data_IF_554506176128
#
_entry.id   IF_554506176128
#
_cell.length_a   1.000
_cell.length_b   1.000
_cell.length_c   1.000
_cell.angle_alpha   90.00
_cell.angle_beta   90.00
_cell.angle_gamma   90.00
#
_symmetry.space_group_name_H-M   'P 1'
#
loop_
_entity.id
_entity.type
_entity.pdbx_description
1 polymer ?
#
# COMPACT_ATOMS: atom_id res chain seq x y z
N UNK A 1 92.82 -13.36 4.56
CA UNK A 1 91.41 -13.43 3.37
C UNK A 1 90.16 -13.31 4.68
N UNK A 2 89.20 -12.63 4.51
CA UNK A 2 88.24 -12.22 5.98
C UNK A 2 87.31 -13.55 6.23
N UNK A 3 86.69 -13.55 7.48
CA UNK A 3 85.64 -13.94 8.18
C UNK A 3 84.25 -14.00 7.47
N UNK A 4 83.52 -14.67 7.44
CA UNK A 4 82.10 -14.35 8.09
C UNK A 4 81.14 -15.72 7.99
N UNK A 5 80.84 -15.87 9.34
CA UNK A 5 79.53 -16.93 9.22
C UNK A 5 78.13 -16.13 8.83
N UNK A 6 77.55 -16.78 8.74
CA UNK A 6 76.06 -15.95 9.19
C UNK A 6 75.01 -16.89 9.38
N UNK A 7 73.97 -17.16 10.51
CA UNK A 7 73.12 -17.73 11.16
C UNK A 7 71.53 -17.21 10.75
N UNK A 8 70.60 -18.09 10.27
CA UNK A 8 69.51 -17.51 10.71
C UNK A 8 68.68 -18.96 11.04
N UNK A 9 68.23 -18.65 12.52
CA UNK A 9 67.01 -18.98 13.54
C UNK A 9 65.88 -19.37 13.40
N UNK A 10 65.15 -20.41 13.44
CA UNK A 10 63.71 -20.83 12.99
C UNK A 10 63.05 -19.98 13.92
N UNK A 11 62.05 -19.23 13.77
CA UNK A 11 60.74 -18.52 14.71
C UNK A 11 59.41 -19.00 14.38
N UNK A 12 58.37 -19.52 15.18
CA UNK A 12 57.36 -20.09 15.09
C UNK A 12 56.28 -19.07 14.91
N UNK A 13 54.85 -19.56 14.00
CA UNK A 13 53.97 -18.85 13.95
C UNK A 13 53.22 -18.44 15.41
N UNK A 14 52.49 -16.99 15.52
CA UNK A 14 51.27 -16.37 16.13
C UNK A 14 50.32 -16.59 15.48
N UNK A 15 48.80 -17.31 16.18
CA UNK A 15 47.29 -17.13 15.60
C UNK A 15 46.96 -15.53 16.05
N UNK A 16 46.47 -14.81 15.04
CA UNK A 16 45.70 -13.42 15.44
C UNK A 16 44.53 -13.92 15.66
N UNK A 17 43.77 -13.70 16.57
CA UNK A 17 41.96 -13.52 16.42
C UNK A 17 41.46 -12.11 15.66
N UNK A 18 40.22 -12.56 15.26
CA UNK A 18 39.46 -12.02 14.67
C UNK A 18 38.88 -10.93 16.22
N UNK A 19 39.28 -9.61 15.86
CA UNK A 19 38.39 -8.45 16.90
C UNK A 19 37.04 -8.25 16.20
N UNK A 20 35.83 -8.71 16.95
CA UNK A 20 34.76 -7.98 16.41
C UNK A 20 34.34 -6.65 16.97
N UNK A 21 34.21 -5.91 15.67
CA UNK A 21 34.30 -4.59 16.01
C UNK A 21 32.20 -4.33 16.41
N UNK A 22 31.90 -3.59 17.25
CA UNK A 22 30.28 -3.38 17.86
C UNK A 22 30.41 -1.88 17.20
N UNK A 23 29.42 -1.93 16.03
CA UNK A 23 28.59 -0.88 15.93
C UNK A 23 27.91 0.19 16.79
N UNK A 24 28.32 0.64 17.02
CA UNK A 24 27.65 1.86 18.58
C UNK A 24 26.17 2.46 17.34
N UNK A 25 25.10 2.18 17.78
CA UNK A 25 23.55 2.71 17.58
C UNK A 25 23.49 3.72 18.23
N UNK A 26 23.78 4.85 17.53
CA UNK A 26 23.75 6.44 17.90
C UNK A 26 21.80 6.57 17.66
N UNK A 27 21.14 6.00 19.00
CA UNK A 27 19.26 6.32 18.57
C UNK A 27 19.43 8.20 17.99
N UNK A 28 18.44 8.19 16.97
CA UNK A 28 18.17 9.33 16.47
C UNK A 28 17.50 9.36 15.28
N UNK A 29 16.19 9.57 15.12
CA UNK A 29 14.78 10.19 14.47
C UNK A 29 14.74 9.12 13.83
N UNK A 30 13.38 9.09 13.56
CA UNK A 30 12.00 8.01 13.16
C UNK A 30 12.61 7.44 11.50
N UNK A 31 12.44 5.95 11.57
CA UNK A 31 12.69 5.80 9.75
C UNK A 31 11.11 5.72 9.53
N UNK A 32 11.70 6.80 8.61
CA UNK A 32 10.54 6.90 6.96
C UNK A 32 10.74 5.21 6.34
N UNK A 33 9.55 4.87 6.65
CA UNK A 33 9.59 3.76 5.05
C UNK A 33 9.96 3.98 3.82
N UNK A 34 11.60 3.18 3.22
CA UNK A 34 11.91 3.97 2.17
C UNK A 34 10.70 3.24 0.88
N UNK A 35 11.21 4.68 -0.20
CA UNK A 35 10.56 3.90 -1.31
C UNK A 35 10.61 2.95 -2.33
N UNK A 36 9.60 2.13 -2.67
CA UNK A 36 9.09 1.17 -3.55
C UNK A 36 9.28 1.45 -5.10
N UNK A 37 9.51 1.11 -5.78
CA UNK A 37 9.68 0.61 -7.30
C UNK A 37 8.25 -0.23 -7.46
N UNK A 38 7.19 0.32 -7.87
CA UNK A 38 6.20 -0.22 -8.48
C UNK A 38 6.41 -1.76 -9.18
N UNK A 39 5.98 -2.70 -9.01
CA UNK A 39 6.80 -3.85 -10.09
C UNK A 39 5.85 -3.63 -11.28
N UNK A 40 6.89 -4.17 -12.37
CA UNK A 40 6.57 -3.60 -14.11
C UNK A 40 6.51 -1.93 -14.19
N UNK A 41 6.54 -0.83 -13.39
CA UNK A 41 6.55 0.41 -13.55
C UNK A 41 7.90 0.72 -13.56
N UNK A 42 8.17 2.31 -13.23
CA UNK A 42 9.45 3.04 -13.22
C UNK A 42 8.87 4.13 -11.90
N UNK A 43 7.86 3.81 -11.49
CA UNK A 43 7.20 4.35 -10.66
C UNK A 43 7.37 4.29 -9.03
N UNK A 44 8.74 5.08 -8.60
CA UNK A 44 8.72 4.56 -7.14
C UNK A 44 7.99 5.41 -6.11
N UNK A 45 7.65 5.18 -5.34
CA UNK A 45 6.00 5.51 -4.17
C UNK A 45 7.11 4.79 -2.83
N UNK A 46 6.43 6.64 -2.01
CA UNK A 46 7.01 6.54 -0.43
C UNK A 46 5.96 7.31 0.46
N UNK A 47 5.82 6.61 1.37
CA UNK A 47 4.07 7.10 1.87
C UNK A 47 4.54 8.26 2.40
N UNK A 48 6.18 8.39 2.88
CA UNK A 48 5.78 9.71 3.63
C UNK A 48 5.87 11.09 2.95
N UNK A 49 6.11 10.90 1.43
CA UNK A 49 6.40 12.06 0.16
C UNK A 49 5.12 13.23 0.11
N UNK A 50 3.63 12.62 0.86
CA UNK A 50 2.53 13.29 0.39
C UNK A 50 2.26 14.75 1.56
N UNK A 51 3.00 15.20 2.55
CA UNK A 51 2.62 15.56 3.39
C UNK A 51 3.26 17.34 2.91
N UNK A 52 2.16 18.21 2.18
CA UNK A 52 2.49 19.40 2.05
C UNK A 52 2.21 20.15 1.01
N UNK A 53 2.19 21.64 0.11
CA UNK A 53 1.47 21.86 -0.38
C UNK A 53 1.53 21.48 -1.99
N UNK A 54 1.07 21.78 -2.93
CA UNK A 54 1.25 21.02 -4.09
C UNK A 54 0.10 19.28 -4.04
N UNK A 55 -0.49 18.95 -2.96
CA UNK A 55 -0.91 17.40 -2.45
C UNK A 55 -1.94 17.06 -4.11
N UNK A 56 -2.40 18.38 -4.61
CA UNK A 56 -3.13 17.54 -6.27
C UNK A 56 -2.60 16.90 -6.93
N UNK A 57 -1.07 18.21 -7.36
CA UNK A 57 -0.31 17.37 -8.16
C UNK A 57 0.18 16.17 -8.00
N UNK A 58 0.47 15.96 -6.29
CA UNK A 58 0.95 15.00 -6.20
C UNK A 58 0.03 13.40 -6.12
N UNK A 59 -1.36 13.69 -5.84
CA UNK A 59 -2.60 12.48 -5.83
C UNK A 59 -2.80 12.15 -7.30
N UNK A 60 -2.76 13.19 -8.50
CA UNK A 60 -2.49 13.22 -9.36
C UNK A 60 -0.91 11.81 -10.37
N UNK A 61 -0.06 12.07 -10.00
CA UNK A 61 0.61 11.16 -10.31
C UNK A 61 0.61 10.11 -9.27
N UNK A 62 0.10 10.26 -7.89
CA UNK A 62 -0.02 9.04 -7.68
C UNK A 62 -1.06 8.08 -8.24
N UNK A 63 -2.23 8.63 -8.37
CA UNK A 63 -3.21 7.69 -8.69
C UNK A 63 -2.47 7.19 -10.95
N UNK A 64 -2.33 7.98 -11.32
CA UNK A 64 -1.35 7.41 -12.39
C UNK A 64 -0.37 6.72 -11.80
N UNK A 65 0.25 6.53 -11.07
CA UNK A 65 1.49 5.47 -10.78
C UNK A 65 0.68 4.21 -10.08
N UNK A 66 -0.15 4.04 -9.15
CA UNK A 66 -1.28 3.03 -9.61
C UNK A 66 -1.85 2.46 -10.51
N UNK A 67 -2.08 3.25 -11.31
CA UNK A 67 -3.05 2.92 -12.20
C UNK A 67 -2.57 2.25 -13.63
N UNK A 68 -0.75 2.61 -13.43
CA UNK A 68 -0.04 2.09 -14.52
C UNK A 68 0.18 0.59 -13.80
N UNK A 69 0.64 0.33 -12.51
CA UNK A 69 0.56 -0.70 -11.59
C UNK A 69 -0.18 -1.70 -11.91
N UNK A 70 -1.48 -1.52 -11.91
CA UNK A 70 -3.02 -2.14 -11.43
C UNK A 70 -2.96 -2.59 -13.42
N UNK A 71 -2.95 -1.66 -14.33
CA UNK A 71 -3.05 -2.20 -15.27
C UNK A 71 -1.92 -3.55 -15.62
N UNK A 72 -0.82 -3.14 -15.08
CA UNK A 72 0.24 -4.46 -15.68
C UNK A 72 0.39 -5.59 -14.91
N UNK A 73 -0.28 -5.53 -13.21
CA UNK A 73 -0.07 -6.82 -12.36
C UNK A 73 -1.55 -7.18 -12.12
N UNK A 74 -2.59 -6.81 -12.70
CA UNK A 74 -4.51 -6.79 -12.34
C UNK A 74 -4.92 -7.32 -14.37
N UNK A 75 -3.98 -6.45 -15.00
CA UNK A 75 -4.75 -6.72 -16.29
C UNK A 75 -6.16 -5.42 -16.28
N UNK A 76 -6.08 -4.66 -15.57
CA UNK A 76 -7.05 -3.82 -15.51
C UNK A 76 -6.73 -2.60 -16.87
N UNK A 77 -7.54 -1.89 -17.45
CA UNK A 77 -7.26 -1.48 -18.41
C UNK A 77 -6.56 0.41 -17.92
N UNK A 78 -6.11 0.83 -18.76
CA UNK A 78 -5.39 2.05 -18.29
C UNK A 78 -6.17 3.40 -17.76
N UNK A 79 -5.70 3.64 -16.44
CA UNK A 79 -6.69 5.10 -16.45
C UNK A 79 -7.32 5.89 -17.59
N UNK A 80 -8.11 5.88 -18.06
CA UNK A 80 -8.35 6.78 -19.16
C UNK A 80 -8.92 8.31 -19.08
N UNK A 81 -9.13 8.34 -17.47
CA UNK A 81 -9.84 9.84 -16.82
C UNK A 81 -9.12 9.14 -15.06
N UNK A 82 -8.48 10.33 -14.48
CA UNK A 82 -8.25 9.89 -13.22
C UNK A 82 -9.71 10.42 -12.15
N UNK A 83 -10.16 9.38 -11.14
CA UNK A 83 -10.64 9.74 -10.48
C UNK A 83 -10.53 11.47 -9.58
N UNK A 84 -11.74 11.96 -9.36
CA UNK A 84 -11.95 13.04 -8.20
C UNK A 84 -11.46 12.64 -6.86
N UNK A 85 -10.74 12.80 -6.21
CA UNK A 85 -10.75 12.65 -4.59
C UNK A 85 -11.16 13.79 -3.43
N UNK A 86 -11.75 12.84 -2.53
CA UNK A 86 -12.53 14.53 -2.16
C UNK A 86 -12.39 13.75 -0.71
N UNK A 87 -12.08 14.45 0.24
CA UNK A 87 -12.36 14.49 1.80
C UNK A 87 -13.60 14.50 2.67
N UNK A 88 -13.74 13.39 3.30
CA UNK A 88 -15.19 13.89 4.04
C UNK A 88 -15.26 13.67 5.53
N UNK A 89 -16.18 13.64 5.89
CA UNK A 89 -15.97 13.11 7.84
C UNK A 89 -16.72 12.05 7.36
N UNK A 90 -16.29 10.95 8.23
CA UNK A 90 -17.30 9.17 8.60
C UNK A 90 -18.76 9.31 8.37
N UNK A 91 -19.77 10.07 8.99
CA UNK A 91 -20.75 10.45 8.76
C UNK A 91 -21.32 10.48 7.15
N UNK A 92 -20.52 11.27 6.49
CA UNK A 92 -20.67 11.44 5.11
C UNK A 92 -20.38 10.33 4.36
N UNK A 93 -19.64 9.58 4.40
CA UNK A 93 -18.93 8.16 4.07
C UNK A 93 -19.73 7.08 4.59
N UNK A 94 -20.42 7.29 5.44
CA UNK A 94 -21.77 6.26 5.97
C UNK A 94 -22.51 6.79 4.83
N UNK A 95 -23.23 7.53 4.50
CA UNK A 95 -24.52 7.58 3.90
C UNK A 95 -23.98 7.36 3.03
N UNK A 96 -22.76 7.66 2.19
CA UNK A 96 -22.60 7.32 0.58
C UNK A 96 -22.40 5.77 0.15
N UNK A 97 -21.77 4.95 1.39
CA UNK A 97 -21.72 3.58 1.12
C UNK A 97 -23.05 3.04 1.59
N UNK A 98 -24.44 3.30 2.29
CA UNK A 98 -25.39 2.80 2.04
C UNK A 98 -26.52 3.77 1.83
N UNK A 99 -26.16 4.20 0.60
CA UNK A 99 -27.16 5.21 0.29
C UNK A 99 -28.61 4.10 -0.57
N UNK A 100 -27.71 2.94 -0.98
CA UNK A 100 -28.93 2.52 -1.82
C UNK A 100 -29.29 1.51 -0.73
N UNK A 101 -29.15 0.96 0.14
CA UNK A 101 -29.68 0.20 1.03
C UNK A 101 -30.61 0.24 2.43
N UNK A 102 -32.06 -0.61 2.38
CA UNK A 102 -32.85 -0.24 3.43
C UNK A 102 -32.18 0.28 4.81
N UNK A 103 -32.80 1.43 5.51
CA UNK A 103 -32.26 1.99 6.86
C UNK A 103 -32.52 0.64 7.97
N UNK A 104 -33.42 -0.06 7.68
CA UNK A 104 -33.73 -1.57 8.47
C UNK A 104 -32.34 -2.91 8.58
N UNK A 105 -31.76 -2.67 7.51
CA UNK A 105 -30.58 -2.94 6.81
C UNK A 105 -29.16 -2.93 7.64
N UNK A 106 -29.39 -1.00 7.78
CA UNK A 106 -27.87 -0.92 8.44
C UNK A 106 -27.44 -1.86 9.62
N UNK A 107 -26.26 -2.15 9.59
CA UNK A 107 -25.63 -2.69 10.65
C UNK A 107 -25.07 -1.81 11.58
N UNK A 108 -25.03 -1.59 12.80
CA UNK A 108 -24.18 -1.18 13.72
C UNK A 108 -23.26 -0.59 13.53
N UNK A 109 -22.24 -1.20 12.71
CA UNK A 109 -20.74 -0.96 12.42
C UNK A 109 -20.90 0.60 11.54
N UNK A 110 -20.80 1.56 11.82
CA UNK A 110 -20.34 2.45 11.95
C UNK A 110 -18.96 3.13 11.67
N UNK A 111 -18.62 2.30 12.32
CA UNK A 111 -16.69 2.64 12.79
C UNK A 111 -15.65 2.25 11.71
N UNK A 112 -15.83 1.84 10.60
CA UNK A 112 -14.75 1.30 9.76
C UNK A 112 -15.32 1.33 8.40
N UNK A 113 -15.47 2.28 8.04
CA UNK A 113 -15.67 3.18 6.96
C UNK A 113 -13.99 3.94 6.64
N UNK A 114 -13.34 3.19 6.01
CA UNK A 114 -11.75 3.98 5.26
C UNK A 114 -11.89 4.67 4.07
N UNK A 115 -13.10 4.12 3.18
CA UNK A 115 -12.97 4.94 2.00
C UNK A 115 -14.42 4.46 1.43
N UNK A 116 -14.89 5.26 0.24
CA UNK A 116 -16.02 4.86 -0.86
C UNK A 116 -15.42 5.49 -1.89
N UNK A 117 -15.67 4.90 -2.98
CA UNK A 117 -16.11 4.91 -4.55
C UNK A 117 -17.64 5.36 -4.86
N UNK A 118 -17.95 6.68 -5.42
CA UNK A 118 -18.83 6.33 -5.78
C UNK A 118 -19.24 6.66 -7.63
N UNK A 119 -19.35 5.38 -7.79
CA UNK A 119 -19.81 5.20 -9.32
C UNK A 119 -20.29 6.35 -10.00
N UNK A 120 -20.93 6.63 -9.96
CA UNK A 120 -22.02 8.12 -10.46
C UNK A 120 -21.02 9.11 -10.70
N UNK A 121 -20.55 9.78 -9.54
CA UNK A 121 -19.73 10.93 -9.34
C UNK A 121 -18.20 10.48 -9.81
N UNK A 122 -17.93 8.99 -9.93
CA UNK A 122 -16.50 8.69 -10.27
C UNK A 122 -15.71 9.53 -9.13
N UNK A 123 -15.99 9.47 -7.92
CA UNK A 123 -14.85 9.86 -7.06
C UNK A 123 -14.88 9.09 -5.59
N UNK A 124 -13.40 8.93 -5.37
CA UNK A 124 -13.36 8.32 -4.25
C UNK A 124 -12.69 9.35 -3.54
N UNK A 125 -13.65 8.94 -2.35
CA UNK A 125 -13.90 9.76 -0.72
C UNK A 125 -13.18 8.82 0.05
N UNK A 126 -12.23 9.95 0.65
CA UNK A 126 -11.02 9.10 1.85
C UNK A 126 -11.47 10.16 3.01
N UNK A 127 -11.10 9.73 4.48
CA UNK A 127 -11.29 10.70 5.82
C UNK A 127 -10.52 11.66 5.42
N UNK A 128 -11.38 12.95 6.14
CA UNK A 128 -10.77 14.57 6.40
C UNK A 128 -9.18 13.99 6.79
N UNK A 129 -8.93 13.31 8.05
CA UNK A 129 -7.68 12.57 8.15
C UNK A 129 -6.63 12.10 7.11
N UNK A 130 -6.53 11.66 6.59
CA UNK A 130 -5.93 10.95 5.21
C UNK A 130 -4.69 11.72 4.83
N UNK A 131 -3.73 11.30 4.97
CA UNK A 131 -2.69 11.40 4.41
C UNK A 131 -1.88 10.63 3.45
N UNK A 132 -2.10 9.49 3.13
CA UNK A 132 -1.09 8.97 2.44
C UNK A 132 0.13 8.67 2.91
N UNK A 133 0.56 8.85 4.39
CA UNK A 133 1.61 8.80 5.26
C UNK A 133 2.00 7.42 5.66
N UNK A 134 1.23 6.97 5.39
CA UNK A 134 1.67 4.95 5.64
C UNK A 134 1.26 4.21 4.38
N UNK A 135 1.77 3.18 3.99
CA UNK A 135 1.13 1.71 3.34
C UNK A 135 0.03 1.59 3.46
N UNK A 136 -0.52 1.36 4.41
CA UNK A 136 -1.57 1.12 4.75
C UNK A 136 -3.24 2.07 4.24
N UNK A 137 -2.80 3.27 4.58
CA UNK A 137 -3.43 4.13 4.16
C UNK A 137 -3.29 4.74 2.22
N UNK A 138 -2.14 4.48 1.68
CA UNK A 138 -2.10 4.15 0.15
C UNK A 138 -2.65 3.00 0.23
N UNK A 139 -2.85 1.82 0.24
CA UNK A 139 -3.37 0.55 0.19
C UNK A 139 -4.98 0.71 -0.01
N UNK A 140 -5.65 1.65 0.72
CA UNK A 140 -6.68 1.92 0.44
C UNK A 140 -7.38 3.41 -0.50
N UNK A 141 -6.24 3.70 -0.97
CA UNK A 141 -6.26 4.71 -1.94
C UNK A 141 -6.39 3.02 -3.52
N UNK A 142 -5.44 2.02 -3.02
CA UNK A 142 -5.27 1.33 -4.18
C UNK A 142 -6.82 0.45 -4.64
N UNK A 143 -7.20 -0.08 -3.06
CA UNK A 143 -8.90 -0.58 -3.67
C UNK A 143 -9.30 0.28 -4.33
N UNK A 144 -9.92 1.31 -3.72
CA UNK A 144 -10.48 2.50 -4.65
C UNK A 144 -10.45 2.47 -6.06
N UNK A 145 -9.36 3.05 -6.41
CA UNK A 145 -8.75 2.69 -7.78
C UNK A 145 -9.00 1.83 -8.74
N UNK A 146 -9.02 0.29 -8.04
CA UNK A 146 -9.62 -0.68 -8.85
C UNK A 146 -11.45 -0.52 -9.38
N UNK A 147 -11.89 0.06 -8.02
CA UNK A 147 -13.13 0.22 -8.11
C UNK A 147 -13.45 1.32 -9.01
N UNK A 148 -12.76 2.40 -9.24
CA UNK A 148 -12.51 3.38 -10.34
C UNK A 148 -12.21 2.91 -11.58
N UNK A 149 -11.32 1.65 -11.86
CA UNK A 149 -11.23 1.01 -12.93
C UNK A 149 -11.87 0.07 -13.48
N UNK A 150 -12.57 -0.86 -12.48
CA UNK A 150 -13.37 -1.33 -13.20
C UNK A 150 -15.09 -0.89 -13.64
N UNK A 151 -14.96 0.42 -12.89
CA UNK A 151 -16.63 1.20 -13.27
C UNK A 151 -16.20 2.00 -14.82
N UNK A 152 -15.12 2.36 -14.91
CA UNK A 152 -14.59 3.02 -16.07
C UNK A 152 -14.39 1.82 -17.33
N UNK A 153 -13.84 1.12 -16.87
CA UNK A 153 -13.75 0.02 -18.16
C UNK A 153 -15.27 -0.93 -18.28
N UNK A 154 -16.23 -0.76 -17.68
CA UNK A 154 -17.38 -1.39 -17.90
C UNK A 154 -17.63 -2.50 -17.38
N UNK A 155 -17.05 -3.00 -16.61
CA UNK A 155 -17.15 -4.43 -16.04
C UNK A 155 -18.15 -4.52 -15.03
N UNK A 156 -18.35 -6.15 -15.27
CA UNK A 156 -19.90 -6.38 -14.74
C UNK A 156 -19.09 -7.60 -13.86
N UNK A 157 -20.30 -7.35 -12.61
CA UNK A 157 -20.02 -8.60 -12.01
C UNK A 157 -21.46 -9.34 -10.99
N UNK A 158 -21.46 -10.52 -10.73
CA UNK A 158 -23.03 -11.23 -10.63
C UNK A 158 -23.56 -10.42 -9.12
N UNK A 159 -22.66 -9.86 -8.54
CA UNK A 159 -22.72 -9.50 -7.29
C UNK A 159 -21.79 -8.73 -6.53
N UNK A 160 -22.51 -7.50 -5.56
CA UNK A 160 -21.22 -6.99 -4.86
C UNK A 160 -20.05 -7.26 -4.54
N UNK A 161 -20.15 -8.36 -3.95
CA UNK A 161 -18.95 -9.23 -3.33
C UNK A 161 -17.76 -9.33 -4.38
N UNK A 162 -18.58 -10.33 -5.42
CA UNK A 162 -17.55 -10.21 -6.55
C UNK A 162 -16.45 -9.51 -6.84
N UNK A 163 -17.19 -8.08 -7.02
CA UNK A 163 -16.98 -6.87 -7.12
C UNK A 163 -15.86 -6.69 -6.74
N UNK A 164 -15.22 -7.34 -5.05
CA UNK A 164 -14.63 -6.88 -4.18
C UNK A 164 -13.19 -7.66 -4.11
N UNK A 165 -13.21 -8.95 -4.84
CA UNK A 165 -12.31 -9.58 -4.98
C UNK A 165 -11.20 -9.17 -5.79
N UNK A 166 -11.04 -8.82 -6.21
CA UNK A 166 -9.66 -7.67 -7.18
C UNK A 166 -9.38 -6.72 -6.75
N UNK A 167 -10.60 -6.28 -5.49
CA UNK A 167 -9.35 -4.53 -5.01
C UNK A 167 -9.12 -5.19 -3.71
N UNK A 168 -9.49 -6.00 -2.79
CA UNK A 168 -8.95 -6.98 -1.70
C UNK A 168 -7.41 -7.60 -2.24
N UNK A 169 -7.49 -8.10 -3.60
CA UNK A 169 -5.97 -8.46 -3.84
C UNK A 169 -4.98 -7.77 -4.58
N UNK A 170 -5.20 -6.68 -4.90
CA UNK A 170 -4.71 -5.55 -4.99
C UNK A 170 -4.26 -4.79 -3.71
N UNK A 171 -4.83 -4.35 -2.88
CA UNK A 171 -4.60 -4.29 -1.89
C UNK A 171 -3.55 -4.92 -0.91
N UNK A 172 -3.78 -6.40 -0.79
CA UNK A 172 -2.85 -7.52 0.02
C UNK A 172 -1.35 -7.13 -1.01
N UNK A 173 -1.37 -7.26 -2.32
CA UNK A 173 0.29 -6.88 -2.87
C UNK A 173 0.45 -5.64 -3.11
N UNK A 174 -0.33 -4.70 -2.60
CA UNK A 174 0.34 -3.34 -2.47
C UNK A 174 0.84 -3.50 -0.80
N UNK A 175 0.31 -4.13 0.42
CA UNK A 175 0.72 -4.15 1.60
C UNK A 175 1.85 -4.88 1.50
N UNK A 176 1.98 -6.05 0.86
CA UNK A 176 3.32 -6.87 0.65
C UNK A 176 4.53 -6.22 0.37
N UNK A 177 3.88 -5.02 -1.07
CA UNK A 177 5.37 -4.65 -1.29
C UNK A 177 6.50 -3.70 -0.04
N UNK A 178 5.46 -3.60 0.90
CA UNK A 178 6.17 -2.85 2.38
C UNK A 178 6.30 -3.57 3.19
N UNK A 179 6.32 -4.77 3.33
CA UNK A 179 6.02 -5.44 4.90
C UNK A 179 4.97 -5.69 5.51
N UNK A 180 3.49 -5.39 4.89
CA UNK A 180 2.19 -5.48 5.48
C UNK A 180 1.30 -6.46 5.08
N UNK A 181 0.31 -6.72 5.18
CA UNK A 181 -1.03 -7.44 4.48
C UNK A 181 -2.94 -7.02 5.61
N UNK A 182 -3.48 -7.48 5.19
CA UNK A 182 -4.89 -7.28 5.53
C UNK A 182 -5.11 -7.40 6.84
N UNK A 183 -4.47 -8.67 6.87
CA UNK A 183 -4.85 -9.21 8.31
C UNK A 183 -3.98 -8.56 9.11
N UNK A 184 -2.77 -8.13 8.90
CA UNK A 184 -2.22 -7.48 10.39
C UNK A 184 -2.48 -6.00 10.15
N UNK A 185 -2.63 -5.33 9.11
CA UNK A 185 -3.20 -4.08 9.20
C UNK A 185 -4.19 -3.45 9.63
N UNK A 186 -5.53 -4.38 9.00
CA UNK A 186 -6.64 -4.18 8.68
C UNK A 186 -7.47 -5.32 9.88
N UNK A 187 -7.26 -6.35 10.24
CA UNK A 187 -7.71 -7.11 10.75
C UNK A 187 -8.66 -8.10 10.02
N UNK A 188 -8.19 -8.09 8.56
CA UNK A 188 -9.48 -8.65 7.95
C UNK A 188 -8.74 -10.06 7.68
N UNK A 189 -8.78 -11.16 8.30
CA UNK A 189 -8.72 -12.46 8.37
C UNK A 189 -9.31 -13.15 6.84
N UNK A 190 -8.49 -14.47 6.48
CA UNK A 190 -9.14 -15.21 5.27
C UNK A 190 -10.85 -15.44 5.39
N UNK A 191 -11.27 -15.74 6.58
CA UNK A 191 -12.90 -16.28 6.60
C UNK A 191 -13.75 -14.39 6.54
N UNK A 192 -13.00 -13.51 7.14
CA UNK A 192 -13.56 -12.59 6.48
C UNK A 192 -13.54 -12.00 5.19
N UNK A 193 -12.14 -12.55 4.81
CA UNK A 193 -12.03 -12.31 3.30
C UNK A 193 -13.22 -13.15 2.29
N UNK A 194 -13.36 -14.44 2.69
CA UNK A 194 -14.09 -15.08 2.04
C UNK A 194 -15.54 -14.35 1.66
N UNK A 195 -16.14 -13.94 3.15
CA UNK A 195 -17.52 -13.36 2.94
C UNK A 195 -17.45 -12.07 2.05
N UNK A 196 -16.29 -11.26 2.05
CA UNK A 196 -16.50 -10.08 1.89
C UNK A 196 -16.78 -10.13 0.21
N UNK A 197 -16.09 -11.24 -0.47
CA UNK A 197 -15.66 -11.83 -2.08
C UNK A 197 -16.38 -12.64 -2.48
N UNK A 198 -16.98 -13.23 -1.61
CA UNK A 198 -18.34 -14.32 -2.82
C UNK A 198 -19.30 -14.00 -2.56
N UNK A 199 -20.09 -14.06 -3.76
CA UNK A 199 -21.74 -13.51 -3.86
C UNK A 199 -22.46 -14.91 -2.82
N UNK A 200 -23.61 -14.40 -2.33
CA UNK A 200 -24.55 -14.34 -1.36
C UNK A 200 -25.78 -14.64 -2.42
N UNK A 201 -25.89 -15.97 -3.15
CA UNK A 201 -27.20 -16.43 -4.06
C UNK A 201 -28.21 -15.33 -3.86
#
# INVERSE_FOLDING_TARGET
MRLTASIIVLTAAFATTIHCTLAQQVAGSGSAVPGVLLPGTNHVVAPASFAGPGRERSLTDLQNAIGDWLALEFGLSKIPTQATVAFAPASRMASLRFRDVASDQWSNDKSEILAVYDDDARTIFLPEGWTGGTAAELSVLVHEMVHHLQNVGGLKFACPEEREKMAYEAQEHWLQLFGGSLEADFKLDPFTMLVRTNCHY
#
